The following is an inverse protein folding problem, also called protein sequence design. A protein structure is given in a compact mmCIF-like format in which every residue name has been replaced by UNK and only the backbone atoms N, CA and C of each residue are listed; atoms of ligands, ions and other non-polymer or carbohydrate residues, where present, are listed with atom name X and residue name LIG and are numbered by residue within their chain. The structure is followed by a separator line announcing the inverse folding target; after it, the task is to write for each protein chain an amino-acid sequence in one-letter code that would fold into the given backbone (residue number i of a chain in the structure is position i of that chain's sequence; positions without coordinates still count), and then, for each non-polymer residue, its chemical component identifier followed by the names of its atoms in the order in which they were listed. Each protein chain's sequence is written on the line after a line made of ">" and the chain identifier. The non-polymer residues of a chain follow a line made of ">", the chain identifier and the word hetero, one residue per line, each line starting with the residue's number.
data_IF_654134128624
#
_entry.id   IF_654134128624
#
_cell.length_a   1.000
_cell.length_b   1.000
_cell.length_c   1.000
_cell.angle_alpha   90.00
_cell.angle_beta   90.00
_cell.angle_gamma   90.00
#
_symmetry.space_group_name_H-M   'P 1'
#
loop_
_entity.id
_entity.type
_entity.pdbx_description
1 polymer ?
#
# COMPACT_ATOMS: atom_id res chain seq x y z
N UNK A 1 -1.22 -11.76 8.49
CA UNK A 1 -3.35 -12.09 9.01
C UNK A 1 -3.25 -12.15 10.05
N UNK A 2 -3.03 -13.17 10.78
CA UNK A 2 -3.65 -13.13 11.90
C UNK A 2 -3.17 -13.03 13.10
N UNK A 3 -2.04 -11.78 12.85
CA UNK A 3 -2.06 -11.04 14.63
C UNK A 3 -2.72 -9.69 14.35
N UNK A 4 -3.31 -9.42 13.14
CA UNK A 4 -4.41 -8.27 12.81
C UNK A 4 -5.44 -8.45 13.47
N UNK A 5 -5.78 -9.59 12.65
CA UNK A 5 -7.41 -10.56 13.44
C UNK A 5 -7.29 -10.89 14.53
N UNK A 6 -6.10 -11.22 15.42
CA UNK A 6 -6.44 -11.30 16.95
C UNK A 6 -6.19 -10.17 17.70
N UNK A 7 -5.94 -8.91 16.86
CA UNK A 7 -5.94 -7.80 17.52
C UNK A 7 -7.17 -6.80 17.36
N UNK A 8 -7.90 -7.13 16.58
CA UNK A 8 -9.16 -6.40 16.00
C UNK A 8 -9.90 -6.29 17.27
N UNK A 9 -10.24 -7.19 17.77
CA UNK A 9 -10.96 -7.04 19.52
C UNK A 9 -10.57 -6.14 20.59
N UNK A 10 -9.52 -6.19 20.12
CA UNK A 10 -8.33 -5.24 21.49
C UNK A 10 -8.26 -3.52 20.45
N UNK A 11 -8.12 -3.50 19.68
CA UNK A 11 -8.33 -2.32 19.47
C UNK A 11 -9.62 -1.25 19.05
N UNK A 12 -10.70 -2.51 19.01
CA UNK A 12 -12.18 -1.91 19.02
C UNK A 12 -12.39 -1.31 20.48
N UNK A 13 -12.31 -2.48 21.03
CA UNK A 13 -12.50 -2.06 22.79
C UNK A 13 -12.01 -0.36 23.45
N UNK A 14 -10.19 -0.46 22.94
CA UNK A 14 -10.04 0.33 23.53
C UNK A 14 -10.60 1.65 22.41
N UNK A 15 -10.42 2.13 21.31
CA UNK A 15 -11.32 2.46 20.55
C UNK A 15 -12.69 2.69 20.74
N UNK A 16 -13.24 2.11 22.18
CA UNK A 16 -14.72 2.72 22.31
C UNK A 16 -16.18 2.32 21.48
N UNK A 17 -15.34 1.31 20.05
CA UNK A 17 -15.77 1.46 19.05
C UNK A 17 -16.35 2.40 18.03
N UNK A 18 -15.13 3.63 18.07
CA UNK A 18 -15.45 4.31 17.23
C UNK A 18 -15.76 4.03 15.87
N UNK A 19 -16.41 4.74 14.88
CA UNK A 19 -16.69 4.40 13.46
C UNK A 19 -15.38 4.96 12.93
N UNK A 20 -14.34 6.22 13.84
CA UNK A 20 -13.04 5.93 12.93
C UNK A 20 -11.83 5.46 13.01
N UNK A 21 -12.20 4.37 14.48
CA UNK A 21 -11.21 3.38 14.30
C UNK A 21 -11.64 1.71 13.71
N UNK A 22 -12.90 1.82 13.58
CA UNK A 22 -13.12 1.26 12.48
C UNK A 22 -13.08 0.73 11.22
N UNK A 23 -13.22 2.34 10.90
CA UNK A 23 -12.73 2.83 9.26
C UNK A 23 -11.25 2.14 9.32
N UNK A 24 -10.14 3.07 10.50
CA UNK A 24 -9.20 2.69 10.19
C UNK A 24 -8.39 1.30 10.17
N UNK A 25 -8.88 0.10 11.11
CA UNK A 25 -8.57 -1.24 11.16
C UNK A 25 -9.01 -1.99 10.02
N UNK A 26 -10.43 -1.74 9.22
CA UNK A 26 -10.49 -2.43 7.78
C UNK A 26 -9.55 -1.55 7.09
N UNK A 27 -9.34 -0.49 6.71
CA UNK A 27 -7.96 0.16 5.54
C UNK A 27 -6.75 -0.80 6.39
N UNK A 28 -6.72 -0.75 7.51
CA UNK A 28 -5.38 -1.22 7.65
C UNK A 28 -5.22 -3.25 7.55
N UNK A 29 -6.94 -3.62 7.64
CA UNK A 29 -6.67 -4.86 6.74
C UNK A 29 -6.72 -5.38 5.38
N UNK A 30 -7.43 -4.73 4.49
CA UNK A 30 -7.35 -4.44 3.08
C UNK A 30 -5.56 -4.56 2.81
N UNK A 31 -5.12 -3.11 3.26
CA UNK A 31 -3.78 -3.20 2.92
C UNK A 31 -2.60 -4.44 3.34
N UNK A 32 -2.92 -5.21 4.70
CA UNK A 32 -1.97 -6.71 4.73
C UNK A 32 -2.52 -7.40 4.15
N UNK A 33 -3.88 -7.68 3.58
CA UNK A 33 -4.24 -8.75 2.83
C UNK A 33 -4.23 -8.40 1.74
N UNK A 34 -3.79 -7.39 0.95
CA UNK A 34 -2.78 -7.16 -0.61
C UNK A 34 -1.25 -7.43 -0.43
N UNK A 35 -0.90 -7.40 0.94
CA UNK A 35 0.69 -7.87 0.54
C UNK A 35 0.70 -9.04 0.22
N UNK A 36 -0.71 -9.75 0.90
CA UNK A 36 0.17 -11.67 0.03
C UNK A 36 -0.25 -11.77 -0.90
N UNK A 37 -1.02 -10.98 -1.69
CA UNK A 37 -1.17 -10.61 -3.63
C UNK A 37 0.79 -10.61 -3.76
N UNK A 38 1.80 -9.55 -3.73
CA UNK A 38 2.19 -9.18 -3.83
C UNK A 38 3.60 -10.53 -3.71
N UNK A 39 3.68 -10.97 -2.41
CA UNK A 39 4.55 -12.28 -2.29
C UNK A 39 4.03 -13.57 -3.32
N UNK A 40 2.79 -13.66 -3.32
CA UNK A 40 2.20 -14.40 -5.11
C UNK A 40 2.51 -13.86 -5.94
N UNK A 41 3.04 -12.88 -6.44
CA UNK A 41 3.55 -12.50 -7.51
C UNK A 41 4.88 -12.24 -7.64
N UNK A 42 5.51 -12.29 -6.38
CA UNK A 42 7.31 -12.37 -6.76
C UNK A 42 7.51 -13.72 -6.73
N UNK A 43 6.52 -14.90 -5.76
CA UNK A 43 6.38 -16.22 -6.42
C UNK A 43 6.59 -16.99 -7.69
N UNK A 44 5.34 -15.86 -8.32
CA UNK A 44 4.77 -16.55 -9.62
C UNK A 44 6.07 -16.44 -10.91
N UNK A 45 6.69 -15.09 -10.58
CA UNK A 45 7.75 -13.74 -11.36
C UNK A 45 8.73 -14.86 -11.01
N UNK A 46 9.21 -15.47 -9.64
CA UNK A 46 10.84 -16.51 -9.62
C UNK A 46 10.10 -17.87 -10.40
N UNK A 47 8.85 -18.62 -10.39
CA UNK A 47 8.87 -19.58 -11.21
C UNK A 47 8.63 -19.51 -12.41
N UNK A 48 8.04 -18.35 -13.78
CA UNK A 48 8.26 -17.86 -14.68
C UNK A 48 9.43 -17.12 -15.14
N UNK A 49 10.21 -16.78 -14.94
CA UNK A 49 11.84 -16.41 -14.75
C UNK A 49 12.51 -17.14 -14.97
N UNK A 50 12.46 -18.46 -14.43
CA UNK A 50 13.42 -19.34 -14.43
C UNK A 50 13.13 -20.14 -15.06
N UNK A 51 11.72 -20.65 -15.88
CA UNK A 51 11.38 -21.26 -16.91
C UNK A 51 11.23 -20.69 -17.97
N UNK A 52 11.46 -19.28 -18.14
CA UNK A 52 11.97 -18.24 -19.16
C UNK A 52 13.41 -18.42 -19.51
N UNK A 53 14.36 -18.75 -18.52
CA UNK A 53 15.69 -18.50 -18.58
C UNK A 53 16.35 -19.74 -18.90
N UNK A 54 16.06 -20.67 -18.14
CA UNK A 54 16.01 -22.32 -18.24
C UNK A 54 15.38 -23.61 -19.11
N UNK A 55 14.36 -23.12 -19.40
CA UNK A 55 13.39 -23.65 -20.09
C UNK A 55 12.91 -25.01 -19.66
N UNK A 56 11.82 -25.41 -19.57
CA UNK A 56 11.02 -26.60 -19.08
C UNK A 56 12.06 -27.60 -20.51
N UNK A 57 12.66 -27.98 -20.30
CA UNK A 57 13.14 -30.27 -19.74
C UNK A 57 14.45 -30.02 -20.47
N UNK A 58 15.01 -31.51 -20.40
CA UNK A 58 15.89 -31.86 -21.02
C UNK A 58 15.89 -32.38 -22.30
N UNK A 59 16.16 -31.26 -23.57
CA UNK A 59 15.64 -31.24 -24.71
C UNK A 59 16.16 -29.97 -25.67
N UNK A 60 16.75 -30.28 -27.03
CA UNK A 60 17.52 -29.51 -28.03
C UNK A 60 17.30 -28.18 -28.66
N UNK A 61 16.58 -27.34 -27.63
CA UNK A 61 16.92 -25.96 -27.44
C UNK A 61 16.86 -25.16 -26.70
N UNK A 62 17.99 -25.86 -25.57
CA UNK A 62 18.66 -24.75 -24.51
C UNK A 62 19.74 -24.02 -24.78
N UNK A 63 19.73 -23.01 -24.81
CA UNK A 63 21.11 -22.02 -25.17
C UNK A 63 22.07 -22.37 -24.43
N UNK A 64 22.15 -23.41 -23.52
CA UNK A 64 23.36 -23.98 -22.69
C UNK A 64 23.56 -25.35 -22.98
N UNK A 65 23.71 -25.82 -23.97
CA UNK A 65 24.57 -27.30 -24.33
C UNK A 65 26.16 -26.57 -24.64
N UNK A 66 26.90 -26.63 -23.47
CA UNK A 66 28.35 -26.67 -24.22
C UNK A 66 29.57 -26.50 -22.70
N UNK A 67 30.06 -27.69 -22.33
CA UNK A 67 30.95 -27.74 -21.21
C UNK A 67 32.04 -26.52 -21.60
N UNK A 68 31.82 -25.63 -20.91
CA UNK A 68 33.14 -24.54 -21.00
C UNK A 68 33.31 -24.39 -19.81
N UNK A 69 34.07 -24.23 -18.82
CA UNK A 69 34.85 -23.96 -17.48
C UNK A 69 35.03 -22.38 -17.18
N UNK A 70 34.95 -21.70 -18.17
CA UNK A 70 35.06 -20.23 -18.25
C UNK A 70 33.86 -19.19 -18.01
N UNK A 71 32.59 -19.82 -18.40
CA UNK A 71 31.77 -19.79 -18.09
C UNK A 71 31.14 -19.36 -16.92
N UNK A 72 31.52 -20.23 -15.67
CA UNK A 72 30.97 -20.15 -14.55
C UNK A 72 31.16 -18.63 -13.77
N UNK A 73 32.62 -18.44 -14.41
CA UNK A 73 33.00 -16.77 -13.75
C UNK A 73 31.91 -15.71 -14.65
N UNK A 74 31.59 -15.68 -15.29
CA UNK A 74 30.79 -14.31 -15.84
C UNK A 74 29.21 -14.87 -15.41
N UNK A 75 28.91 -16.35 -15.75
CA UNK A 75 27.46 -16.19 -14.88
C UNK A 75 27.20 -16.20 -13.00
N UNK A 76 28.60 -16.02 -13.08
CA UNK A 76 28.23 -16.14 -11.43
C UNK A 76 28.13 -14.51 -10.65
N UNK A 77 27.90 -13.29 -11.93
CA UNK A 77 27.82 -11.88 -11.71
C UNK A 77 26.00 -11.61 -11.78
N UNK A 78 25.78 -12.98 -13.04
CA UNK A 78 23.93 -12.59 -13.38
C UNK A 78 23.21 -13.50 -12.67
N UNK A 79 23.77 -14.81 -11.81
CA UNK A 79 23.27 -15.60 -10.83
C UNK A 79 23.15 -14.75 -9.48
N UNK A 80 24.26 -14.14 -9.31
CA UNK A 80 23.80 -13.43 -7.78
C UNK A 80 23.08 -12.08 -8.40
N UNK A 81 23.02 -11.19 -9.54
CA UNK A 81 22.24 -9.99 -9.63
C UNK A 81 20.56 -11.26 -9.70
N UNK A 82 20.63 -11.66 -10.36
CA UNK A 82 18.96 -12.57 -10.11
C UNK A 82 18.69 -13.05 -8.87
N UNK A 83 19.66 -13.61 -7.94
CA UNK A 83 18.94 -13.93 -6.55
C UNK A 83 19.12 -12.31 -5.88
N UNK A 84 19.71 -11.37 -6.23
CA UNK A 84 19.42 -10.50 -5.60
C UNK A 84 18.21 -9.71 -5.90
N UNK A 85 17.56 -9.57 -7.69
CA UNK A 85 16.45 -9.14 -7.87
C UNK A 85 15.42 -10.02 -7.41
N UNK A 86 15.84 -11.86 -7.39
CA UNK A 86 14.82 -12.08 -6.61
C UNK A 86 14.24 -11.93 -5.15
N UNK A 87 15.21 -11.65 -4.58
CA UNK A 87 15.23 -11.69 -3.17
C UNK A 87 14.82 -10.11 -2.61
N UNK A 88 15.08 -9.05 -3.65
CA UNK A 88 14.77 -7.52 -3.49
C UNK A 88 13.08 -7.41 -4.36
N UNK A 89 12.42 -8.37 -5.12
CA UNK A 89 10.85 -8.67 -5.13
C UNK A 89 10.11 -8.69 -3.93
N UNK A 90 10.78 -9.46 -2.57
CA UNK A 90 9.84 -9.47 -1.37
C UNK A 90 10.20 -8.48 -0.43
N UNK A 91 10.97 -7.81 -0.77
CA UNK A 91 10.92 -6.58 -0.08
C UNK A 91 10.61 -5.45 -0.39
N UNK A 92 11.16 -5.18 -2.18
CA UNK A 92 10.32 -3.84 -2.55
C UNK A 92 8.86 -3.83 -2.92
N UNK A 93 8.44 -4.84 -3.39
CA UNK A 93 6.98 -4.29 -3.47
C UNK A 93 5.96 -4.64 -2.36
N UNK A 94 6.29 -5.64 -1.62
CA UNK A 94 5.14 -4.80 -0.43
C UNK A 94 5.40 -3.78 0.39
N UNK A 95 7.01 -3.20 0.67
CA UNK A 95 7.55 -2.21 1.37
C UNK A 95 6.95 -0.98 0.35
N UNK A 96 6.79 -1.05 -1.09
CA UNK A 96 6.39 0.32 -1.95
C UNK A 96 5.10 0.37 -1.74
N UNK A 97 3.91 -1.20 -1.68
CA UNK A 97 2.56 -0.80 -1.49
C UNK A 97 2.57 -0.02 0.30
N UNK A 98 2.85 -0.22 1.29
CA UNK A 98 2.31 -0.16 2.16
C UNK A 98 2.95 1.56 2.69
N UNK A 99 4.13 1.79 2.02
CA UNK A 99 4.73 3.09 2.03
C UNK A 99 3.51 4.19 1.16
N UNK A 100 3.41 3.56 0.05
CA UNK A 100 2.38 4.75 -0.77
C UNK A 100 0.96 4.44 0.00
N UNK A 101 0.48 3.26 0.61
CA UNK A 101 -0.84 3.42 1.50
C UNK A 101 -0.81 4.58 2.49
N UNK A 102 0.51 4.67 3.28
CA UNK A 102 0.38 5.08 4.23
C UNK A 102 0.25 7.02 3.99
N UNK A 103 1.61 7.53 2.72
CA UNK A 103 1.53 8.95 2.56
C UNK A 103 -0.10 9.03 1.89
N UNK A 104 -0.36 8.12 0.85
CA UNK A 104 -2.20 8.33 0.36
C UNK A 104 -2.92 8.83 1.78
N UNK A 105 -2.92 8.52 2.58
CA UNK A 105 -3.57 8.23 4.03
C UNK A 105 -3.18 9.63 4.85
N UNK A 106 -1.88 9.72 4.36
CA UNK A 106 -1.71 11.15 5.26
C UNK A 106 -1.74 12.17 4.09
N UNK A 107 -2.28 12.50 3.28
CA UNK A 107 -2.59 13.35 2.28
C UNK A 107 -4.48 13.47 2.58
N UNK A 108 -4.60 12.42 2.58
CA UNK A 108 -6.40 12.57 2.39
C UNK A 108 -6.62 12.69 3.81
N UNK A 109 -6.33 12.16 4.73
CA UNK A 109 -6.23 13.21 6.10
C UNK A 109 -6.27 14.81 5.98
N UNK A 110 -4.70 15.38 5.50
CA UNK A 110 -4.67 16.49 5.46
C UNK A 110 -5.29 17.64 4.45
N UNK A 111 -5.87 17.08 3.55
CA UNK A 111 -6.97 17.11 2.55
C UNK A 111 -8.40 17.60 3.41
N UNK A 112 -8.99 16.34 3.91
CA UNK A 112 -10.56 16.47 5.08
C UNK A 112 -10.07 17.40 5.69
N UNK A 113 -8.95 17.81 6.63
CA UNK A 113 -8.79 18.96 7.09
C UNK A 113 -9.40 20.42 6.98
N UNK A 114 -7.92 20.54 5.78
CA UNK A 114 -8.66 21.47 5.13
C UNK A 114 -9.92 22.00 4.62
N UNK A 115 -10.49 20.92 4.18
CA UNK A 115 -12.00 20.97 3.94
C UNK A 115 -12.82 21.25 4.94
N UNK A 116 -12.60 20.90 5.99
CA UNK A 116 -13.57 20.75 7.12
C UNK A 116 -12.97 22.20 7.91
N UNK A 117 -12.19 22.63 8.10
CA UNK A 117 -11.58 24.10 8.40
C UNK A 117 -12.17 25.10 7.19
N UNK A 118 -12.13 25.00 6.06
CA UNK A 118 -12.96 25.87 4.81
C UNK A 118 -14.30 26.36 5.13
N UNK A 119 -14.84 24.95 5.23
CA UNK A 119 -16.53 24.96 5.60
C UNK A 119 -17.16 25.87 6.65
N UNK A 120 -16.22 24.95 8.15
CA UNK A 120 -16.20 25.72 9.19
C UNK A 120 -16.52 27.68 8.79
N UNK A 121 -15.11 27.73 8.30
CA UNK A 121 -14.65 29.21 8.05
C UNK A 121 -16.64 30.12 7.22
N UNK A 122 -16.90 29.21 6.18
CA UNK A 122 -17.71 29.50 5.49
C UNK A 122 -19.21 29.62 5.77
N UNK A 123 -19.44 27.99 6.98
CA UNK A 123 -20.35 27.97 7.71
C UNK A 123 -20.40 29.34 8.67
N UNK A 124 -19.89 29.81 9.59
CA UNK A 124 -19.05 30.91 10.58
C UNK A 124 -19.45 32.52 9.86
N UNK A 125 -18.94 32.35 8.12
CA UNK A 125 -19.20 33.73 7.72
C UNK A 125 -20.96 33.77 7.24
N UNK A 126 -21.59 32.37 7.32
CA UNK A 126 -22.85 32.84 6.85
C UNK A 126 -23.32 32.49 8.25
N UNK A 127 -23.01 32.04 9.18
CA UNK A 127 -23.74 32.40 10.30
C UNK A 127 -23.93 33.95 10.78
N UNK A 128 -22.79 34.41 10.62
CA UNK A 128 -22.93 36.07 11.03
C UNK A 128 -23.42 37.17 9.84
N UNK A 129 -23.67 36.98 8.28
CA UNK A 129 -24.18 36.96 7.60
C UNK A 129 -25.79 37.11 7.90
N UNK A 130 -26.68 35.67 7.97
CA UNK A 130 -27.62 35.37 8.63
C UNK A 130 -28.12 36.11 9.79
N UNK A 131 -27.40 36.34 10.84
CA UNK A 131 -27.46 36.74 12.55
C UNK A 131 -27.68 38.80 11.80
N UNK A 132 -26.79 39.08 10.99
CA UNK A 132 -26.54 40.75 10.89
C UNK A 132 -27.97 41.00 9.70
N UNK A 133 -28.63 39.74 8.85
CA UNK A 133 -29.82 39.91 7.78
C UNK A 133 -30.90 39.76 8.83
N UNK A 134 -31.02 38.80 10.19
CA UNK A 134 -31.91 39.03 10.79
C UNK A 134 -32.19 40.16 12.03
N UNK A 135 -30.99 41.02 12.14
CA UNK A 135 -30.74 42.02 12.73
C UNK A 135 -31.05 43.21 12.17
N UNK A 136 -30.90 43.08 10.67
CA UNK A 136 -31.25 44.37 9.92
C UNK A 136 -33.59 43.89 9.72
N UNK A 137 -33.31 42.46 9.18
CA UNK A 137 -35.23 41.96 9.28
C UNK A 137 -35.47 42.59 10.70
N UNK A 138 -35.03 42.33 11.83
CA UNK A 138 -35.92 42.53 13.62
C UNK A 138 -35.74 44.56 13.53
N UNK A 139 -35.02 45.07 12.79
CA UNK A 139 -35.17 46.76 12.97
C UNK A 139 -34.39 47.32 14.03
N UNK A 140 -33.21 46.24 14.41
CA UNK A 140 -31.92 47.04 15.54
C UNK A 140 -30.98 47.75 14.57
N UNK A 141 -31.12 47.93 13.97
CA UNK A 141 -30.52 49.00 13.02
C UNK A 141 -31.12 49.91 12.44
#
# INVERSE_FOLDING_TARGET
>A
KMALIICIPFVLVIGAFDLKVVMTVTFAAFALIFVDFWFQLARWVDSTILDALYGNGIGSNVPHTNFDPVFGASNAQGDLLLDFVMGAMFIVLPSFWIVALGWSGAKLGSLMSGLATGTSAAQDAGGKGGQLAMSVAKGKI
#
